data_IF_216427119355
#
_entry.id   IF_216427119355
#
_cell.length_a   1.000
_cell.length_b   1.000
_cell.length_c   1.000
_cell.angle_alpha   90.00
_cell.angle_beta   90.00
_cell.angle_gamma   90.00
#
_symmetry.space_group_name_H-M   'P 1'
#
loop_
_entity.id
_entity.type
_entity.pdbx_description
1 polymer ?
#
# COMPACT_ATOMS: atom_id res chain seq x y z
N UNK A 1 45.27 -24.44 -3.72
CA UNK A 1 44.51 -23.76 -5.09
C UNK A 1 42.86 -24.11 -4.38
N UNK A 2 42.89 -24.67 -3.80
CA UNK A 2 40.92 -24.68 -2.90
C UNK A 2 40.76 -23.24 -2.11
N UNK A 3 41.51 -22.77 -0.99
CA UNK A 3 41.35 -21.64 -0.29
C UNK A 3 41.25 -20.05 -1.48
N UNK A 4 41.84 -20.42 -2.42
CA UNK A 4 41.80 -19.10 -3.21
C UNK A 4 40.72 -18.88 -4.48
N UNK A 5 39.51 -19.42 -4.61
CA UNK A 5 38.05 -19.76 -5.48
C UNK A 5 37.37 -19.43 -4.10
N UNK A 6 37.20 -19.98 -3.07
CA UNK A 6 36.38 -19.91 -1.52
C UNK A 6 36.64 -18.38 -1.37
N UNK A 7 37.41 -17.75 -1.14
CA UNK A 7 37.37 -16.74 -0.90
C UNK A 7 37.36 -15.31 -1.59
N UNK A 8 37.91 -15.89 -3.42
CA UNK A 8 37.21 -15.17 -4.31
C UNK A 8 35.79 -14.68 -4.15
N UNK A 9 35.39 -15.94 -4.12
CA UNK A 9 33.74 -16.35 -4.50
C UNK A 9 32.81 -15.32 -2.91
N UNK A 10 33.60 -15.58 -1.87
CA UNK A 10 32.68 -14.99 -0.63
C UNK A 10 32.97 -13.55 -0.81
N UNK A 11 34.32 -13.10 -1.50
CA UNK A 11 34.64 -11.38 -1.75
C UNK A 11 33.53 -10.41 -2.48
N UNK A 12 33.25 -11.91 -3.74
CA UNK A 12 32.53 -11.42 -4.81
C UNK A 12 30.93 -10.98 -3.82
N UNK A 13 30.42 -11.76 -3.20
CA UNK A 13 29.38 -12.32 -2.88
C UNK A 13 29.31 -11.00 -1.82
N UNK A 14 30.44 -10.68 -0.68
CA UNK A 14 30.17 -9.13 -0.22
C UNK A 14 30.27 -8.46 -1.25
N UNK A 15 30.80 -7.93 -1.73
CA UNK A 15 30.80 -6.78 -2.86
C UNK A 15 29.63 -6.77 -3.30
N UNK A 16 29.00 -8.13 -3.98
CA UNK A 16 27.58 -7.80 -4.21
C UNK A 16 26.63 -6.98 -3.43
N UNK A 17 26.71 -7.71 -1.97
CA UNK A 17 25.76 -7.27 -0.95
C UNK A 17 26.07 -5.82 -0.88
N UNK A 18 26.97 -5.34 -0.66
CA UNK A 18 27.20 -3.88 -0.36
C UNK A 18 27.04 -2.95 -1.58
N UNK A 19 26.90 -3.69 -2.83
CA UNK A 19 26.42 -2.82 -3.87
C UNK A 19 24.35 -2.17 -4.15
N UNK A 20 24.10 -3.91 -3.28
CA UNK A 20 22.35 -3.64 -3.31
C UNK A 20 22.33 -2.07 -2.52
N UNK A 21 23.11 -1.86 -1.62
CA UNK A 21 22.34 -0.75 -0.90
C UNK A 21 23.21 0.50 -1.39
N UNK A 22 23.76 0.96 -2.82
CA UNK A 22 24.63 1.86 -3.22
C UNK A 22 24.00 2.45 -4.26
N UNK A 23 22.50 1.78 -5.22
CA UNK A 23 21.96 2.29 -6.07
C UNK A 23 21.51 3.47 -5.73
N UNK A 24 21.04 4.03 -4.75
CA UNK A 24 20.11 5.84 -4.78
C UNK A 24 20.77 6.62 -5.22
N UNK A 25 22.20 6.60 -5.70
CA UNK A 25 22.37 8.16 -6.61
C UNK A 25 22.52 7.49 -8.46
N UNK A 26 22.30 6.60 -8.37
CA UNK A 26 22.36 6.26 -9.95
C UNK A 26 21.73 6.63 -10.86
N UNK A 27 20.49 7.16 -11.20
CA UNK A 27 19.69 7.58 -11.87
C UNK A 27 20.08 9.47 -11.84
N UNK A 28 19.52 9.73 -12.75
CA UNK A 28 18.82 11.70 -12.60
C UNK A 28 17.92 11.62 -12.10
N UNK A 29 17.68 11.78 -10.40
CA UNK A 29 16.38 12.10 -9.23
C UNK A 29 16.22 13.36 -9.75
N UNK A 30 16.53 14.26 -10.69
CA UNK A 30 16.42 15.62 -10.29
C UNK A 30 15.61 16.22 -12.31
N UNK A 31 15.08 16.50 -12.48
CA UNK A 31 14.25 17.07 -13.42
C UNK A 31 14.57 17.90 -13.86
N UNK A 32 15.17 18.14 -15.33
CA UNK A 32 15.85 19.46 -15.49
C UNK A 32 14.65 20.50 -15.95
N UNK A 33 13.72 19.96 -16.55
CA UNK A 33 12.53 21.19 -17.46
C UNK A 33 11.43 21.19 -15.80
N UNK A 34 11.18 21.96 -15.06
CA UNK A 34 10.28 21.97 -14.46
C UNK A 34 9.10 22.21 -15.08
N UNK A 35 9.04 23.08 -16.34
CA UNK A 35 7.77 23.57 -16.60
C UNK A 35 7.32 22.36 -17.64
N UNK A 36 7.88 21.27 -18.08
CA UNK A 36 7.32 19.88 -18.62
C UNK A 36 6.75 19.64 -17.85
N UNK A 37 5.70 19.47 -17.30
CA UNK A 37 4.90 18.58 -15.85
C UNK A 37 4.38 17.37 -16.54
N UNK A 38 4.95 16.84 -17.42
CA UNK A 38 5.04 15.53 -18.44
C UNK A 38 6.04 14.99 -18.42
N UNK A 39 7.62 15.71 -18.01
CA UNK A 39 8.92 15.33 -18.38
C UNK A 39 9.14 14.87 -17.19
N UNK A 40 8.44 15.69 -15.55
CA UNK A 40 9.08 15.87 -14.54
C UNK A 40 8.17 15.51 -13.52
N UNK A 41 7.88 14.15 -13.08
CA UNK A 41 6.83 13.76 -12.77
C UNK A 41 6.91 14.49 -10.93
N UNK A 42 8.04 14.41 -10.75
CA UNK A 42 8.19 15.02 -8.98
C UNK A 42 7.13 16.45 -8.89
N UNK A 43 6.91 17.08 -9.34
CA UNK A 43 5.87 18.10 -9.03
C UNK A 43 4.78 17.60 -8.76
N UNK A 44 4.09 16.16 -8.95
CA UNK A 44 2.83 15.84 -8.56
C UNK A 44 3.30 14.90 -6.93
N UNK A 45 4.62 14.21 -6.82
CA UNK A 45 4.83 13.72 -5.74
C UNK A 45 5.68 14.49 -4.69
N UNK A 46 5.44 13.94 -3.42
CA UNK A 46 6.25 14.53 -2.36
C UNK A 46 7.01 13.98 -1.30
N UNK A 47 7.96 14.58 -0.42
CA UNK A 47 8.78 14.06 0.61
C UNK A 47 8.47 13.72 1.95
N UNK A 48 7.33 13.96 2.12
CA UNK A 48 6.90 13.88 3.34
C UNK A 48 5.18 14.12 2.99
N UNK A 49 4.15 13.66 4.39
CA UNK A 49 2.99 14.06 4.75
C UNK A 49 2.70 15.03 4.54
N UNK A 50 2.92 15.81 4.71
CA UNK A 50 2.42 17.21 5.11
C UNK A 50 2.37 18.06 3.80
N UNK A 51 3.81 17.59 2.81
CA UNK A 51 4.03 18.21 1.60
C UNK A 51 2.79 17.66 0.44
N UNK A 52 2.63 15.93 1.02
CA UNK A 52 1.89 15.31 0.09
C UNK A 52 0.23 15.67 0.17
N UNK A 53 -0.29 15.88 1.60
CA UNK A 53 -1.65 16.61 2.34
C UNK A 53 -2.12 17.86 1.04
N UNK A 54 -1.07 18.72 1.45
CA UNK A 54 -0.83 20.31 0.74
C UNK A 54 -1.24 20.49 -0.77
N UNK A 55 -0.29 19.39 -1.45
CA UNK A 55 -0.55 19.06 -2.60
C UNK A 55 -1.84 18.56 -2.85
N UNK A 56 -2.37 17.84 -2.61
CA UNK A 56 -4.08 16.81 -2.94
C UNK A 56 -4.67 18.07 -2.52
N UNK A 57 -4.96 18.91 -1.34
CA UNK A 57 -5.78 19.69 -0.44
C UNK A 57 -5.96 21.17 -1.98
N UNK A 58 -4.59 21.18 -2.63
CA UNK A 58 -4.53 22.45 -3.24
C UNK A 58 -5.29 22.16 -4.74
N UNK A 59 -4.54 20.95 -5.15
CA UNK A 59 -5.79 20.29 -6.74
C UNK A 59 -7.07 20.29 -6.50
N UNK A 60 -7.18 19.64 -5.17
CA UNK A 60 -8.75 19.40 -4.83
C UNK A 60 -9.71 20.49 -5.36
N UNK A 61 -8.93 21.77 -4.27
CA UNK A 61 -9.44 23.31 -4.35
C UNK A 61 -9.54 23.88 -5.77
N UNK A 62 -8.55 23.37 -6.52
CA UNK A 62 -8.42 24.02 -7.81
C UNK A 62 -9.65 23.59 -8.44
N UNK A 63 -10.13 22.35 -8.62
CA UNK A 63 -10.85 21.92 -9.19
C UNK A 63 -12.76 21.96 -8.53
N UNK A 64 -12.53 22.92 -7.50
CA UNK A 64 -13.54 22.66 -6.47
C UNK A 64 -14.35 21.36 -5.92
N UNK A 65 -13.95 20.63 -5.84
CA UNK A 65 -14.11 19.42 -4.97
C UNK A 65 -14.58 20.01 -3.82
N UNK A 66 -15.80 18.93 -3.19
CA UNK A 66 -16.33 19.22 -1.99
C UNK A 66 -15.16 18.04 -1.04
N UNK A 67 -14.79 18.86 -0.24
CA UNK A 67 -13.35 18.18 0.60
C UNK A 67 -13.98 18.68 2.13
N UNK A 68 -13.80 17.45 2.81
CA UNK A 68 -13.32 16.50 4.27
C UNK A 68 -12.65 16.53 4.66
N UNK A 69 -12.44 16.73 5.82
CA UNK A 69 -11.26 16.29 6.54
C UNK A 69 -11.35 15.65 7.80
N UNK A 70 -10.78 14.55 7.76
CA UNK A 70 -11.27 13.56 9.10
C UNK A 70 -10.26 13.27 9.96
N UNK A 71 -10.44 13.74 11.46
CA UNK A 71 -9.59 13.06 12.61
C UNK A 71 -9.23 11.87 12.36
N UNK A 72 -7.94 11.61 11.92
CA UNK A 72 -8.09 9.74 12.32
C UNK A 72 -7.62 9.25 14.00
N UNK A 73 -6.29 10.22 14.60
CA UNK A 73 -5.62 10.08 15.40
C UNK A 73 -4.97 11.35 15.79
N UNK A 74 -4.64 11.55 17.29
CA UNK A 74 -4.10 12.60 17.70
C UNK A 74 -2.58 12.21 18.87
N UNK A 75 -1.65 12.59 18.56
CA UNK A 75 -0.54 12.43 19.33
C UNK A 75 0.28 14.08 20.00
N UNK A 76 0.03 14.09 21.61
CA UNK A 76 0.19 15.55 21.69
C UNK A 76 -0.23 16.64 20.87
N UNK A 77 0.12 17.48 20.52
CA UNK A 77 -0.33 18.36 19.14
C UNK A 77 -0.28 18.32 18.18
N UNK A 78 0.08 16.92 17.57
CA UNK A 78 0.25 16.54 16.68
C UNK A 78 -1.16 15.83 16.06
N UNK A 79 -1.56 16.36 14.45
CA UNK A 79 -3.03 15.80 14.20
C UNK A 79 -2.81 15.23 12.99
N UNK A 80 -3.21 13.63 13.09
CA UNK A 80 -3.13 13.36 11.47
C UNK A 80 -4.71 13.11 10.80
N UNK A 81 -4.64 13.59 9.41
CA UNK A 81 -5.75 13.48 9.28
C UNK A 81 -5.71 12.38 8.16
N UNK A 82 -7.30 11.98 7.77
CA UNK A 82 -7.85 11.35 6.35
C UNK A 82 -8.51 12.53 5.60
N UNK A 83 -8.24 12.79 4.22
CA UNK A 83 -8.61 14.20 3.45
C UNK A 83 -9.43 13.14 2.36
N UNK A 84 -10.56 13.39 1.95
CA UNK A 84 -11.40 13.32 0.93
C UNK A 84 -11.49 14.42 -0.05
N UNK A 85 -11.58 14.31 -1.27
CA UNK A 85 -12.03 15.04 -2.21
C UNK A 85 -13.53 14.59 -3.11
N UNK A 86 -14.25 14.74 -3.18
CA UNK A 86 -15.66 14.38 -3.86
C UNK A 86 -16.16 15.34 -5.08
N UNK A 87 -16.42 14.89 -5.99
CA UNK A 87 -16.99 15.11 -7.44
C UNK A 87 -18.19 13.76 -7.76
N UNK A 88 -19.54 15.00 -7.35
CA UNK A 88 -20.75 14.57 -7.83
C UNK A 88 -20.87 14.76 -9.26
N UNK A 89 -20.62 13.51 -9.98
CA UNK A 89 -20.88 13.30 -11.16
C UNK A 89 -22.46 13.52 -11.80
N UNK A 90 -22.63 13.82 -13.19
CA UNK A 90 -23.98 13.66 -13.90
C UNK A 90 -24.98 12.20 -13.92
N UNK A 91 -23.86 11.47 -13.77
CA UNK A 91 -24.04 9.62 -13.48
C UNK A 91 -23.73 9.73 -12.28
N UNK A 92 -24.74 10.03 -10.89
CA UNK A 92 -24.82 9.90 -9.55
C UNK A 92 -24.94 8.69 -8.82
N UNK A 93 -25.57 7.58 -10.15
CA UNK A 93 -25.60 5.98 -9.34
C UNK A 93 -24.85 5.60 -9.59
N UNK A 94 -23.18 5.97 -10.40
CA UNK A 94 -21.95 5.23 -10.41
C UNK A 94 -21.02 6.16 -10.00
N UNK A 95 -20.18 5.31 -9.02
CA UNK A 95 -19.32 6.33 -8.37
C UNK A 95 -17.52 5.37 -8.68
N UNK A 96 -17.09 5.90 -8.33
CA UNK A 96 -15.76 5.37 -8.87
C UNK A 96 -14.70 5.88 -6.93
N UNK A 97 -14.12 4.93 -6.31
CA UNK A 97 -13.42 5.51 -5.11
C UNK A 97 -12.06 4.93 -5.71
N UNK A 98 -11.28 6.27 -5.59
CA UNK A 98 -9.47 6.34 -5.71
C UNK A 98 -9.26 6.27 -4.11
N UNK A 99 -8.51 5.15 -3.81
CA UNK A 99 -7.74 5.38 -2.36
C UNK A 99 -6.33 4.89 -2.19
N UNK A 100 -6.04 6.00 -1.81
CA UNK A 100 -4.52 6.11 -0.91
C UNK A 100 -4.10 5.39 -0.11
N UNK A 101 -3.00 5.17 0.75
CA UNK A 101 -2.29 4.99 1.89
C UNK A 101 -3.11 4.24 2.87
N UNK A 102 -3.70 3.36 2.70
CA UNK A 102 -4.18 1.82 3.29
C UNK A 102 -2.88 1.50 4.29
N UNK A 103 -1.86 0.84 3.53
CA UNK A 103 -0.62 1.32 4.20
C UNK A 103 0.67 2.35 4.32
N UNK A 104 1.08 2.69 5.04
CA UNK A 104 1.19 4.25 5.43
C UNK A 104 2.53 4.89 4.20
N UNK A 105 3.42 4.07 4.02
CA UNK A 105 4.47 4.87 3.03
C UNK A 105 4.33 4.33 1.95
N UNK A 106 3.07 3.09 1.06
CA UNK A 106 2.74 2.94 0.09
C UNK A 106 1.72 4.24 -0.23
N UNK A 107 1.27 4.85 0.58
CA UNK A 107 0.60 6.39 0.31
C UNK A 107 1.04 7.67 -1.07
N UNK A 108 2.21 7.66 -0.55
CA UNK A 108 3.14 8.68 -1.61
C UNK A 108 2.72 8.20 -2.94
N UNK A 109 2.84 7.11 -3.34
CA UNK A 109 2.61 6.47 -4.87
C UNK A 109 0.70 6.83 -5.07
N UNK A 110 -0.02 6.63 -4.34
CA UNK A 110 -1.39 6.78 -4.80
C UNK A 110 -1.63 8.49 -4.77
N UNK A 111 -1.05 8.96 -3.57
CA UNK A 111 -0.72 10.49 -3.54
C UNK A 111 -0.50 11.37 -4.81
N UNK A 112 0.33 10.82 -5.28
CA UNK A 112 1.21 11.37 -6.65
C UNK A 112 0.25 11.28 -8.22
N UNK A 113 -0.54 9.75 -7.86
CA UNK A 113 -1.05 9.76 -9.08
C UNK A 113 -2.75 10.56 -8.47
N UNK A 114 -2.97 10.64 -7.47
CA UNK A 114 -4.65 11.52 -7.31
C UNK A 114 -3.73 13.05 -7.99
N UNK A 115 -3.16 13.73 -7.14
CA UNK A 115 -2.66 14.95 -7.81
C UNK A 115 -2.49 15.09 -8.98
N UNK A 116 -1.53 14.00 -9.95
CA UNK A 116 -1.89 14.25 -11.70
C UNK A 116 -3.44 14.25 -11.79
N UNK A 117 -4.08 13.19 -11.66
CA UNK A 117 -5.47 12.87 -12.07
C UNK A 117 -6.29 14.79 -11.96
N UNK A 118 -6.19 15.11 -10.11
CA UNK A 118 -7.05 16.35 -10.24
C UNK A 118 -6.80 17.96 -10.58
N UNK A 119 -4.76 17.48 -11.12
CA UNK A 119 -4.41 18.84 -11.85
C UNK A 119 -4.97 18.79 -13.29
N UNK A 120 -5.06 17.78 -13.86
CA UNK A 120 -5.82 17.41 -15.55
C UNK A 120 -6.95 17.46 -15.93
N UNK A 121 -7.83 17.58 -14.14
CA UNK A 121 -9.41 17.36 -14.34
C UNK A 121 -10.18 18.29 -15.06
N UNK A 122 -11.10 17.81 -15.65
CA UNK A 122 -11.77 18.65 -17.41
C UNK A 122 -13.26 18.50 -17.00
N UNK A 123 -13.74 19.43 -16.49
CA UNK A 123 -15.26 19.20 -16.23
C UNK A 123 -16.32 18.87 -17.41
N UNK A 124 -15.60 19.32 -18.67
CA UNK A 124 -16.57 19.37 -19.99
C UNK A 124 -16.96 18.44 -20.17
N UNK A 125 -16.64 17.07 -19.52
CA UNK A 125 -16.61 16.16 -20.31
C UNK A 125 -18.30 15.84 -19.75
N UNK A 126 -19.41 15.71 -20.90
CA UNK A 126 -20.68 15.29 -20.25
C UNK A 126 -20.82 13.99 -20.03
N UNK A 127 -21.31 13.39 -18.61
CA UNK A 127 -21.67 12.83 -18.14
C UNK A 127 -21.05 11.35 -17.31
N UNK A 128 -19.77 12.14 -16.29
CA UNK A 128 -19.21 11.29 -15.49
C UNK A 128 -20.07 11.33 -14.29
N UNK A 129 -19.14 9.75 -14.13
CA UNK A 129 -19.57 9.22 -12.42
C UNK A 129 -19.08 10.09 -11.34
N UNK A 130 -19.61 9.55 -10.48
CA UNK A 130 -19.42 10.05 -8.80
C UNK A 130 -18.06 9.95 -8.74
N UNK A 131 -17.01 10.84 -8.43
CA UNK A 131 -15.50 10.60 -7.48
C UNK A 131 -15.01 11.00 -6.72
N UNK A 132 -14.72 9.63 -5.64
CA UNK A 132 -14.13 10.45 -4.30
C UNK A 132 -13.28 10.03 -4.05
N UNK A 133 -11.86 10.75 -4.63
CA UNK A 133 -10.52 10.57 -3.97
C UNK A 133 -10.65 10.61 -2.72
N UNK A 134 -9.74 9.40 -1.80
CA UNK A 134 -9.49 9.18 -0.07
C UNK A 134 -7.76 9.27 -0.30
N UNK A 135 -7.10 10.39 0.65
CA UNK A 135 -5.90 10.55 0.60
C UNK A 135 -5.55 11.52 2.00
N UNK A 136 -5.03 10.43 3.25
CA UNK A 136 -4.86 8.97 2.75
C UNK A 136 -4.79 8.20 4.48
N UNK A 137 -5.39 6.86 4.00
CA UNK A 137 -5.53 6.06 4.68
C UNK A 137 -4.92 5.99 6.33
N UNK A 138 -3.90 5.97 6.06
CA UNK A 138 -2.79 5.98 7.38
C UNK A 138 -1.93 6.94 7.08
N UNK A 139 -2.63 8.35 7.50
CA UNK A 139 -1.69 9.34 7.75
C UNK A 139 -0.43 9.02 9.17
N UNK A 140 -0.84 8.26 10.00
CA UNK A 140 0.32 7.95 10.99
C UNK A 140 1.57 7.06 10.08
N UNK A 141 1.25 6.09 8.97
CA UNK A 141 2.35 5.61 8.62
C UNK A 141 3.06 6.23 7.76
N UNK A 142 2.37 7.34 6.77
CA UNK A 142 2.95 8.23 6.14
C UNK A 142 3.26 9.19 6.50
N UNK A 143 3.32 10.12 7.53
CA UNK A 143 4.56 10.78 8.64
C UNK A 143 5.77 10.11 8.96
N UNK A 144 5.28 8.91 9.61
CA UNK A 144 6.56 8.34 10.77
C UNK A 144 7.24 7.33 9.24
N UNK A 145 6.80 7.35 8.06
CA UNK A 145 7.80 6.43 7.04
C UNK A 145 7.83 4.98 7.35
N UNK A 146 6.26 4.29 7.77
CA UNK A 146 5.85 3.11 8.29
C UNK A 146 5.09 2.69 7.76
N UNK A 147 4.38 1.03 7.14
CA UNK A 147 3.72 0.87 6.13
C UNK A 147 2.35 0.32 7.63
N UNK A 148 2.60 0.45 9.19
CA UNK A 148 1.71 0.16 9.95
C UNK A 148 1.30 1.79 10.78
N UNK A 149 -0.07 1.25 11.22
CA UNK A 149 -0.44 2.43 11.71
C UNK A 149 0.07 3.02 13.15
N UNK A 150 -0.74 4.10 14.26
CA UNK A 150 -0.22 4.41 15.44
C UNK A 150 -0.10 2.82 16.36
N UNK A 151 -0.59 1.95 16.02
CA UNK A 151 -0.80 0.71 17.40
C UNK A 151 -0.16 -0.36 16.45
N UNK A 152 0.82 0.07 15.82
CA UNK A 152 1.90 -0.98 14.96
C UNK A 152 0.79 -1.86 14.14
N UNK A 153 -0.83 -1.77 13.85
CA UNK A 153 -1.42 -2.62 12.66
C UNK A 153 -1.43 -2.70 11.59
N UNK A 154 -0.91 -3.44 11.01
CA UNK A 154 -0.96 -3.33 9.36
C UNK A 154 -2.66 -3.09 8.83
N UNK A 155 -3.08 -1.90 8.37
CA UNK A 155 -4.37 -2.01 7.55
C UNK A 155 -4.81 -2.93 6.63
N UNK A 156 -4.22 -3.45 5.81
CA UNK A 156 -4.05 -4.63 4.65
C UNK A 156 -4.73 -5.91 5.25
N UNK A 157 -4.41 -5.93 6.88
CA UNK A 157 -5.28 -7.07 7.22
C UNK A 157 -6.55 -6.81 8.48
N UNK A 158 -6.75 -5.55 8.87
CA UNK A 158 -7.88 -4.97 9.88
C UNK A 158 -8.81 -4.68 9.10
N UNK A 159 -9.27 -5.60 8.26
CA UNK A 159 -10.70 -5.24 7.25
C UNK A 159 -11.73 -6.05 7.77
N UNK A 160 -11.88 -6.45 8.90
CA UNK A 160 -13.11 -6.75 9.67
C UNK A 160 -14.49 -5.83 10.06
N UNK A 161 -15.97 -6.29 9.81
CA UNK A 161 -16.51 -5.49 10.15
C UNK A 161 -16.79 -5.65 11.59
N UNK A 162 -17.56 -4.96 12.77
CA UNK A 162 -17.18 -4.77 14.14
C UNK A 162 -17.99 -5.65 14.36
N UNK A 163 -18.92 -6.40 13.60
CA UNK A 163 -19.37 -7.71 14.46
C UNK A 163 -18.50 -9.08 13.99
N UNK A 164 -17.91 -8.66 13.90
CA UNK A 164 -17.35 -10.21 13.01
C UNK A 164 -15.85 -9.91 13.90
N UNK A 165 -15.02 -9.12 15.07
CA UNK A 165 -14.08 -8.74 15.60
C UNK A 165 -14.67 -10.34 16.47
N UNK A 166 -15.59 -10.12 17.05
CA UNK A 166 -15.84 -11.20 18.25
C UNK A 166 -15.87 -12.86 17.92
N UNK A 167 -16.18 -13.45 16.56
CA UNK A 167 -16.17 -14.25 15.74
C UNK A 167 -14.61 -14.96 16.13
N UNK A 168 -13.70 -13.85 15.48
CA UNK A 168 -12.40 -13.69 14.81
C UNK A 168 -11.40 -13.94 16.73
N UNK A 169 -11.95 -13.47 17.51
CA UNK A 169 -10.91 -13.58 18.42
C UNK A 169 -11.37 -14.79 19.09
N UNK A 170 -12.46 -15.43 18.93
CA UNK A 170 -12.63 -17.16 19.32
C UNK A 170 -11.89 -18.23 18.54
N UNK A 171 -11.29 -17.74 17.67
CA UNK A 171 -10.47 -18.72 16.40
C UNK A 171 -8.93 -18.66 16.55
N UNK A 172 -8.07 -17.22 17.29
CA UNK A 172 -7.25 -17.67 17.20
C UNK A 172 -5.76 -17.98 17.85
N UNK A 173 -5.48 -19.29 17.05
CA UNK A 173 -3.83 -19.65 17.46
C UNK A 173 -3.33 -19.91 16.18
N UNK A 174 -3.15 -19.27 15.05
CA UNK A 174 -1.86 -19.71 14.36
C UNK A 174 -0.28 -19.11 14.66
N UNK A 175 -0.06 -19.95 16.10
CA UNK A 175 0.78 -20.08 16.73
C UNK A 175 2.02 -20.19 15.85
N UNK A 176 2.14 -20.81 14.50
CA UNK A 176 3.43 -21.25 14.10
C UNK A 176 3.73 -19.97 12.93
N UNK A 177 2.46 -19.27 12.55
CA UNK A 177 2.86 -17.94 11.72
C UNK A 177 3.61 -16.40 12.60
N UNK A 178 2.60 -16.80 13.61
CA UNK A 178 3.37 -15.78 14.82
C UNK A 178 4.82 -16.18 15.63
N UNK A 179 4.88 -17.55 15.59
CA UNK A 179 6.37 -17.61 15.99
C UNK A 179 7.56 -17.26 14.72
N UNK A 180 7.14 -17.68 13.46
CA UNK A 180 7.97 -16.93 12.32
C UNK A 180 7.96 -15.97 12.06
N UNK A 181 7.03 -14.86 12.45
CA UNK A 181 6.92 -13.82 11.86
C UNK A 181 8.23 -12.88 13.39
N UNK A 182 7.61 -13.59 14.22
CA UNK A 182 8.51 -13.17 15.63
C UNK A 182 10.09 -13.15 15.55
N UNK A 183 10.38 -15.06 15.06
CA UNK A 183 11.82 -14.92 15.27
C UNK A 183 12.02 -14.36 13.82
N UNK A 184 11.27 -14.02 12.56
CA UNK A 184 12.19 -12.78 11.64
C UNK A 184 12.46 -11.55 12.28
N UNK A 185 11.39 -11.44 12.83
CA UNK A 185 11.91 -9.88 13.76
C UNK A 185 12.74 -9.73 14.66
N UNK A 186 13.81 -11.03 15.23
CA UNK A 186 14.19 -11.24 16.47
C UNK A 186 15.54 -10.45 16.14
N UNK A 187 16.21 -10.58 14.71
CA UNK A 187 17.55 -10.10 14.61
C UNK A 187 17.96 -9.29 15.11
N UNK A 188 17.63 -7.93 15.37
CA UNK A 188 17.92 -7.21 16.72
C UNK A 188 16.88 -6.53 17.25
N UNK A 189 17.58 -5.71 17.86
CA UNK A 189 16.47 -4.68 18.91
C UNK A 189 16.55 -3.41 18.51
N UNK A 190 18.13 -3.45 18.45
CA UNK A 190 18.40 -1.91 18.10
C UNK A 190 19.27 -1.51 16.55
N UNK A 191 18.70 -2.09 15.80
CA UNK A 191 18.92 -2.14 13.95
C UNK A 191 20.10 -1.29 14.17
N UNK A 192 22.26 -1.79 13.95
CA UNK A 192 22.99 -1.28 12.62
C UNK A 192 23.10 -1.52 11.50
N UNK A 193 24.02 -0.90 10.58
CA UNK A 193 24.09 -0.99 9.07
C UNK A 193 24.62 -2.52 8.95
N UNK A 194 25.36 -3.19 9.56
CA UNK A 194 25.78 -4.72 9.46
C UNK A 194 24.31 -5.34 9.78
N UNK A 195 23.36 -5.24 10.48
CA UNK A 195 22.30 -5.92 10.84
C UNK A 195 21.34 -6.24 8.96
N UNK A 196 21.28 -5.37 8.30
CA UNK A 196 20.77 -5.22 6.78
C UNK A 196 21.65 -6.50 5.93
N UNK A 197 22.89 -7.08 6.42
CA UNK A 197 23.48 -8.00 5.98
C UNK A 197 23.06 -9.52 6.65
N UNK A 198 23.27 -9.27 7.79
CA UNK A 198 22.50 -10.26 8.76
C UNK A 198 21.17 -10.68 8.61
N UNK A 199 20.55 -10.28 8.48
CA UNK A 199 19.26 -10.45 7.58
C UNK A 199 19.22 -11.81 6.84
N UNK A 200 20.21 -11.54 5.75
CA UNK A 200 20.02 -12.43 4.58
C UNK A 200 20.53 -14.07 5.38
N UNK A 201 21.29 -13.68 6.14
CA UNK A 201 21.83 -14.76 6.94
C UNK A 201 20.91 -15.66 7.77
N UNK A 202 19.95 -14.22 8.65
CA UNK A 202 18.68 -15.08 9.54
C UNK A 202 17.68 -15.35 8.79
N UNK A 203 17.57 -15.11 7.76
CA UNK A 203 16.47 -15.33 6.74
C UNK A 203 16.70 -16.90 6.03
N UNK A 204 17.97 -17.21 5.44
CA UNK A 204 18.11 -18.11 4.86
C UNK A 204 18.19 -19.77 6.66
N UNK A 205 18.28 -19.48 7.12
CA UNK A 205 18.36 -19.94 8.72
C UNK A 205 17.05 -20.34 8.77
N UNK A 206 15.91 -19.70 8.91
CA UNK A 206 14.43 -19.40 8.51
C UNK A 206 13.84 -20.07 8.27
N UNK A 207 14.35 -20.22 6.46
CA UNK A 207 13.70 -20.63 5.64
C UNK A 207 14.53 -22.50 5.52
N UNK A 208 15.57 -22.23 5.92
CA UNK A 208 15.89 -24.04 6.29
C UNK A 208 14.92 -24.83 7.55
N UNK A 209 14.67 -24.03 8.48
CA UNK A 209 13.85 -24.37 9.25
C UNK A 209 12.19 -24.64 9.14
N UNK A 210 11.43 -23.77 8.71
CA UNK A 210 10.24 -23.46 8.45
C UNK A 210 9.90 -23.63 6.77
N UNK A 211 10.89 -23.36 5.82
CA UNK A 211 10.34 -23.85 4.65
C UNK A 211 9.86 -22.10 3.98
N UNK A 212 10.39 -22.25 3.19
CA UNK A 212 10.27 -20.76 2.37
C UNK A 212 8.39 -20.90 2.15
N UNK A 213 7.53 -21.50 1.69
CA UNK A 213 6.35 -21.44 1.84
C UNK A 213 5.70 -20.98 2.85
N UNK A 214 5.99 -21.75 4.09
CA UNK A 214 5.40 -21.19 5.70
C UNK A 214 5.92 -20.31 5.61
N UNK A 215 6.83 -19.06 5.16
CA UNK A 215 7.18 -17.94 5.82
C UNK A 215 6.47 -17.14 4.81
N UNK A 216 6.38 -17.29 4.11
CA UNK A 216 5.32 -16.61 2.68
C UNK A 216 4.05 -16.48 3.25
N UNK A 217 3.49 -17.98 3.82
CA UNK A 217 1.91 -17.69 4.29
C UNK A 217 1.97 -16.90 5.48
N UNK A 218 2.82 -16.80 6.78
CA UNK A 218 3.04 -15.83 7.80
C UNK A 218 3.06 -14.58 7.11
N UNK A 219 4.08 -14.03 6.66
CA UNK A 219 3.71 -12.71 6.15
C UNK A 219 2.60 -12.73 5.48
N UNK A 220 1.51 -13.52 4.35
CA UNK A 220 0.72 -12.79 3.93
C UNK A 220 -0.79 -13.45 4.68
N UNK A 221 -0.99 -13.71 6.10
CA UNK A 221 -2.27 -14.48 7.22
C UNK A 221 -1.45 -13.00 8.40
N UNK A 222 -0.64 -12.47 8.39
CA UNK A 222 -0.43 -11.69 9.62
C UNK A 222 -0.62 -12.74 11.16
N UNK A 223 -0.45 -11.88 11.87
CA UNK A 223 -1.07 -12.41 13.32
C UNK A 223 -1.43 -11.36 14.36
N UNK A 224 -2.05 -11.75 15.15
CA UNK A 224 -2.95 -11.29 16.34
C UNK A 224 -2.83 -11.38 17.42
N UNK A 225 -1.27 -11.76 17.63
CA UNK A 225 -0.90 -12.44 18.91
C UNK A 225 0.02 -11.06 19.87
N UNK A 226 0.62 -10.39 19.22
CA UNK A 226 1.84 -9.62 19.73
C UNK A 226 1.74 -7.97 19.12
N UNK A 227 0.96 -6.80 19.15
CA UNK A 227 1.12 -5.59 18.56
C UNK A 227 2.79 -5.63 18.35
N UNK A 228 3.49 -5.71 18.89
CA UNK A 228 4.94 -5.41 18.79
C UNK A 228 5.78 -6.67 17.31
N UNK A 229 4.92 -7.24 16.91
CA UNK A 229 5.81 -7.96 15.94
C UNK A 229 4.98 -7.63 14.48
N UNK A 230 6.06 -7.77 13.36
CA UNK A 230 5.52 -7.62 12.18
C UNK A 230 4.06 -8.47 11.92
N UNK A 231 3.66 -7.49 10.95
CA UNK A 231 2.20 -8.00 10.41
C UNK A 231 1.04 -8.30 11.40
N UNK A 232 1.00 -7.62 12.50
CA UNK A 232 0.03 -6.96 13.50
C UNK A 232 -1.31 -7.22 12.80
N UNK A 233 -2.75 -7.50 13.19
CA UNK A 233 -3.71 -7.46 12.15
C UNK A 233 -4.35 -6.56 12.77
N UNK A 234 -4.09 -6.61 14.58
CA UNK A 234 -5.20 -5.90 15.58
C UNK A 234 -6.35 -7.13 16.11
N UNK A 235 -6.54 -6.05 17.46
CA UNK A 235 -7.47 -6.71 18.21
C UNK A 235 -8.59 -6.01 18.15
N UNK A 236 -8.99 -5.14 17.52
CA UNK A 236 -10.16 -4.82 16.86
C UNK A 236 -10.23 -3.80 15.41
N UNK A 237 -11.38 -3.29 15.22
CA UNK A 237 -11.54 -2.52 14.38
C UNK A 237 -10.28 -0.97 14.39
N UNK A 238 -9.58 -0.81 13.19
CA UNK A 238 -8.70 0.63 14.02
C UNK A 238 -9.53 1.61 13.43
N UNK A 239 -9.46 3.37 13.85
CA UNK A 239 -9.90 4.09 13.08
C UNK A 239 -9.94 4.85 12.15
N UNK A 240 -8.90 4.52 11.25
CA UNK A 240 -8.87 4.25 10.21
C UNK A 240 -9.90 3.77 9.00
N UNK A 241 -9.90 2.86 9.55
CA UNK A 241 -10.80 1.38 8.91
C UNK A 241 -12.54 2.03 9.45
N UNK A 242 -12.70 2.20 10.73
CA UNK A 242 -14.03 2.87 10.98
C UNK A 242 -14.52 4.26 9.97
N UNK A 243 -13.60 4.82 9.94
CA UNK A 243 -13.87 6.62 9.22
C UNK A 243 -13.82 5.62 7.64
N UNK A 244 -13.13 4.93 7.07
CA UNK A 244 -12.93 4.71 5.93
C UNK A 244 -14.88 3.90 5.32
N UNK A 245 -15.03 2.79 6.48
CA UNK A 245 -16.26 2.59 6.28
C UNK A 245 -17.28 3.36 6.55
N UNK A 246 -17.26 4.40 7.15
CA UNK A 246 -17.95 5.18 7.20
C UNK A 246 -17.87 6.48 5.56
N UNK A 247 -17.33 6.68 5.27
CA UNK A 247 -16.88 7.19 3.97
C UNK A 247 -17.57 6.68 3.29
N UNK A 248 -17.29 5.46 2.76
CA UNK A 248 -17.99 4.48 1.62
C UNK A 248 -19.41 4.19 1.83
N UNK A 249 -20.01 3.77 2.63
CA UNK A 249 -21.40 3.87 3.20
C UNK A 249 -21.91 5.65 2.80
N UNK A 250 -21.42 6.15 3.38
CA UNK A 250 -22.04 7.67 3.01
C UNK A 250 -21.95 8.26 1.74
N UNK A 251 -21.11 7.75 0.62
CA UNK A 251 -21.20 8.38 -0.46
C UNK A 251 -21.56 7.12 -1.50
N UNK A 252 -21.76 5.97 -1.32
CA UNK A 252 -22.43 4.94 -2.29
C UNK A 252 -23.96 5.18 -1.89
N UNK A 253 -25.03 5.67 -0.97
CA UNK A 253 -26.05 6.13 -1.00
C UNK A 253 -26.65 6.17 -2.10
N UNK A 254 -27.50 5.60 -2.90
CA UNK A 254 -28.02 5.44 -3.88
C UNK A 254 -27.35 4.96 -5.26
N UNK A 255 -26.24 4.43 -5.39
CA UNK A 255 -25.33 4.71 -5.83
C UNK A 255 -25.30 2.70 -6.44
N UNK A 256 -25.57 2.41 -7.72
CA UNK A 256 -26.19 1.14 -8.18
C UNK A 256 -24.85 0.46 -8.60
N UNK A 257 -23.98 1.15 -9.15
CA UNK A 257 -22.59 0.61 -9.29
C UNK A 257 -21.29 1.17 -9.11
N UNK A 258 -20.29 0.85 -8.65
CA UNK A 258 -19.23 1.47 -7.79
C UNK A 258 -17.94 0.50 -7.90
N UNK A 259 -16.76 1.26 -8.37
CA UNK A 259 -15.45 0.90 -9.09
C UNK A 259 -14.63 1.18 -7.75
N UNK A 260 -14.00 0.50 -7.03
CA UNK A 260 -13.10 0.97 -5.92
C UNK A 260 -11.53 0.41 -6.56
N UNK A 261 -10.74 1.46 -6.37
CA UNK A 261 -9.11 1.66 -7.18
C UNK A 261 -8.60 1.81 -5.67
N UNK A 262 -7.52 0.60 -4.82
CA UNK A 262 -6.63 0.81 -3.84
C UNK A 262 -5.74 1.08 -4.77
N UNK A 263 -4.81 1.98 -4.62
CA UNK A 263 -3.55 1.96 -4.93
C UNK A 263 -2.18 1.89 -3.83
N UNK A 264 -1.62 0.47 -4.22
CA UNK A 264 -0.83 0.20 -3.52
C UNK A 264 0.74 -0.06 -3.95
N UNK A 265 2.06 -0.41 -3.38
CA UNK A 265 2.99 -1.06 -3.86
C UNK A 265 3.22 -2.23 -3.32
N UNK A 266 3.72 -3.03 -4.47
CA UNK A 266 3.72 -4.38 -3.94
C UNK A 266 5.32 -5.11 -3.94
N UNK A 267 5.50 -6.39 -3.62
CA UNK A 267 7.28 -6.66 -3.82
C UNK A 267 7.35 -7.33 -5.05
N UNK A 268 7.99 -7.22 -5.74
CA UNK A 268 7.80 -7.60 -7.58
C UNK A 268 8.85 -7.01 -8.61
N UNK A 269 8.65 -7.18 -9.95
CA UNK A 269 8.99 -6.48 -10.69
C UNK A 269 8.74 -4.88 -11.06
N UNK A 270 9.85 -4.37 -10.68
CA UNK A 270 10.67 -2.60 -10.49
C UNK A 270 9.43 -1.90 -11.64
N UNK A 271 8.57 -0.93 -10.70
CA UNK A 271 7.36 -0.36 -12.00
C UNK A 271 6.55 -1.09 -12.58
N UNK A 272 6.78 -2.07 -12.83
CA UNK A 272 5.70 -2.78 -13.37
C UNK A 272 4.14 -2.91 -12.32
N UNK A 273 3.10 -2.46 -13.32
CA UNK A 273 1.86 -2.21 -12.81
C UNK A 273 0.85 -4.10 -12.93
N UNK A 274 0.54 -4.20 -11.79
CA UNK A 274 -0.63 -5.44 -11.27
C UNK A 274 -1.62 -5.28 -10.84
N UNK A 275 -3.13 -5.18 -11.77
CA UNK A 275 -4.37 -5.42 -10.93
C UNK A 275 -4.77 -6.23 -10.42
N UNK A 276 -4.60 -6.68 -9.23
CA UNK A 276 -5.32 -7.74 -8.30
C UNK A 276 -6.63 -7.80 -7.84
N UNK A 277 -7.22 -8.86 -8.48
CA UNK A 277 -8.80 -8.99 -8.37
C UNK A 277 -8.94 -10.26 -7.59
N UNK A 278 -9.75 -10.14 -6.72
CA UNK A 278 -10.15 -10.98 -5.43
C UNK A 278 -11.76 -11.87 -5.91
N UNK A 279 -12.23 -11.80 -7.05
CA UNK A 279 -13.02 -12.68 -7.10
C UNK A 279 -13.09 -13.03 -8.54
N UNK A 280 -13.76 -14.72 -9.15
CA UNK A 280 -13.68 -14.82 -10.58
C UNK A 280 -14.58 -13.95 -11.21
N UNK A 281 -15.79 -13.62 -10.80
CA UNK A 281 -16.62 -12.30 -11.39
C UNK A 281 -15.95 -10.95 -11.72
N UNK A 282 -15.05 -10.93 -10.43
CA UNK A 282 -14.17 -9.79 -10.50
C UNK A 282 -13.36 -9.57 -11.42
N UNK A 283 -12.50 -11.05 -11.86
CA UNK A 283 -11.55 -11.15 -13.25
C UNK A 283 -12.15 -10.80 -14.15
N UNK A 284 -13.30 -10.85 -14.66
CA UNK A 284 -13.75 -11.41 -15.90
C UNK A 284 -14.23 -9.66 -16.00
N UNK A 285 -14.47 -9.12 -15.33
CA UNK A 285 -14.85 -7.21 -15.32
C UNK A 285 -13.63 -6.61 -15.63
N UNK A 286 -12.42 -6.98 -14.58
CA UNK A 286 -11.25 -6.32 -14.94
C UNK A 286 -10.76 -6.59 -15.96
N UNK A 287 -10.49 -7.57 -16.51
CA UNK A 287 -10.19 -7.81 -17.94
C UNK A 287 -10.93 -7.36 -18.96
N UNK A 288 -12.09 -6.88 -18.57
CA UNK A 288 -12.60 -5.89 -19.47
C UNK A 288 -12.29 -4.76 -19.86
N UNK A 289 -11.98 -4.16 -18.77
CA UNK A 289 -12.13 -2.11 -17.74
C UNK A 289 -10.37 -2.44 -17.85
N UNK A 290 -9.81 -3.11 -17.76
CA UNK A 290 -8.20 -2.38 -17.73
C UNK A 290 -7.88 -3.04 -18.75
N UNK A 291 -8.09 -4.32 -19.21
CA UNK A 291 -7.26 -5.28 -20.36
C UNK A 291 -6.77 -6.20 -19.80
N UNK A 292 -6.48 -7.67 -20.40
CA UNK A 292 -6.40 -9.01 -19.81
C UNK A 292 -4.35 -9.09 -19.24
N UNK A 293 -3.85 -7.74 -20.16
CA UNK A 293 -2.07 -8.05 -19.62
C UNK A 293 -1.86 -7.66 -18.59
N UNK A 294 -2.85 -6.79 -18.15
CA UNK A 294 -2.51 -5.97 -16.72
C UNK A 294 -3.05 -6.54 -15.45
N UNK A 295 -3.70 -7.78 -15.35
CA UNK A 295 -4.55 -8.68 -14.67
C UNK A 295 -3.40 -9.56 -13.81
N UNK A 296 -2.96 -9.47 -12.97
CA UNK A 296 -2.78 -10.38 -12.00
C UNK A 296 -3.44 -11.02 -11.19
N UNK A 297 -3.86 -12.20 -11.26
CA UNK A 297 -4.66 -13.01 -10.29
C UNK A 297 -4.65 -14.50 -10.46
N UNK A 298 -4.03 -15.24 -9.29
CA UNK A 298 -4.65 -16.47 -9.26
C UNK A 298 -6.11 -16.07 -8.53
N UNK A 299 -7.28 -16.82 -8.86
CA UNK A 299 -8.50 -16.91 -8.35
C UNK A 299 -7.57 -17.24 -6.83
N UNK A 300 -7.55 -16.23 -5.84
CA UNK A 300 -7.30 -17.02 -4.76
C UNK A 300 -9.39 -16.60 -4.29
N UNK A 301 -9.85 -18.22 -4.04
CA UNK A 301 -11.26 -18.44 -3.71
C UNK A 301 -11.42 -17.57 -2.66
N UNK A 302 -12.38 -16.78 -2.72
CA UNK A 302 -13.45 -16.17 -1.76
C UNK A 302 -14.60 -16.97 -1.05
N UNK A 303 -14.18 -18.34 -1.57
CA UNK A 303 -15.16 -19.32 -1.07
C UNK A 303 -14.19 -20.10 0.37
N UNK A 304 -14.43 -19.12 1.19
CA UNK A 304 -14.04 -19.47 2.27
C UNK A 304 -15.32 -18.74 3.29
N UNK A 305 -16.53 -19.37 3.09
CA UNK A 305 -17.50 -19.12 4.31
C UNK A 305 -16.94 -20.03 5.74
N UNK A 306 -15.83 -20.29 6.02
CA UNK A 306 -15.17 -21.37 6.60
C UNK A 306 -14.51 -20.28 7.47
N UNK A 307 -14.62 -20.23 9.26
CA UNK A 307 -13.51 -19.75 10.31
C UNK A 307 -12.16 -20.50 9.63
N UNK A 308 -11.49 -19.11 9.55
CA UNK A 308 -9.77 -19.61 9.42
C UNK A 308 -9.18 -20.03 8.25
N UNK A 309 -10.15 -19.71 6.72
CA UNK A 309 -8.88 -19.88 5.61
C UNK A 309 -9.58 -18.93 4.68
N UNK A 310 -9.41 -17.82 5.30
CA UNK A 310 -9.87 -16.75 3.91
C UNK A 310 -8.68 -15.10 4.21
N UNK A 311 -7.37 -15.29 4.95
CA UNK A 311 -6.86 -14.16 5.28
C UNK A 311 -5.67 -13.85 4.17
N UNK A 312 -6.03 -13.34 2.96
CA UNK A 312 -5.44 -13.16 2.12
C UNK A 312 -5.05 -11.71 2.49
N UNK A 313 -3.37 -11.43 2.59
CA UNK A 313 -3.35 -9.53 2.35
C UNK A 313 -3.94 -9.06 0.96
N UNK A 314 -4.69 -7.85 1.47
CA UNK A 314 -5.56 -6.89 0.82
C UNK A 314 -6.21 -7.01 0.39
N UNK A 315 -7.01 -8.44 0.68
CA UNK A 315 -8.61 -9.16 0.15
C UNK A 315 -9.41 -7.94 0.93
N UNK A 316 -9.92 -6.82 -0.13
CA UNK A 316 -10.59 -6.08 1.19
C UNK A 316 -11.92 -6.16 0.78
N UNK A 317 -12.63 -6.27 2.31
CA UNK A 317 -13.75 -6.31 2.69
C UNK A 317 -14.55 -4.97 2.58
N UNK A 318 -13.96 -4.20 1.82
CA UNK A 318 -14.13 -2.75 1.99
C UNK A 318 -15.89 -2.68 0.81
N UNK A 319 -15.61 -3.77 0.11
CA UNK A 319 -16.92 -3.82 -0.93
C UNK A 319 -17.95 -4.28 -0.05
N UNK A 320 -18.28 -4.90 0.84
CA UNK A 320 -19.47 -5.16 1.75
C UNK A 320 -20.23 -3.96 1.74
N UNK A 321 -21.56 -4.52 0.95
CA UNK A 321 -22.59 -3.74 1.07
C UNK A 321 -22.94 -2.36 0.47
N UNK A 322 -21.44 -1.96 -0.78
CA UNK A 322 -21.51 -0.54 -0.91
C UNK A 322 -22.55 0.05 -2.19
N UNK A 323 -23.07 -1.04 -2.89
CA UNK A 323 -23.54 -0.89 -4.12
C UNK A 323 -23.81 -2.44 -4.52
N UNK A 324 -25.18 -2.38 -5.16
CA UNK A 324 -25.43 -3.97 -5.79
C UNK A 324 -24.47 -4.71 -6.62
N UNK A 325 -23.31 -3.49 -7.93
CA UNK A 325 -22.56 -4.02 -8.40
C UNK A 325 -20.97 -3.31 -8.01
N UNK A 326 -20.38 -4.13 -7.37
CA UNK A 326 -19.31 -3.57 -6.58
C UNK A 326 -18.12 -4.55 -7.08
N UNK A 327 -17.29 -3.78 -7.83
CA UNK A 327 -15.71 -3.92 -8.23
C UNK A 327 -14.66 -3.29 -7.39
N UNK A 328 -14.03 -4.38 -6.60
CA UNK A 328 -12.62 -3.90 -6.02
C UNK A 328 -11.62 -4.20 -6.56
N UNK A 329 -10.85 -3.19 -7.07
CA UNK A 329 -9.10 -4.08 -7.40
C UNK A 329 -8.39 -3.00 -6.48
N UNK A 330 -6.94 -3.86 -6.31
CA UNK A 330 -5.72 -3.21 -5.54
C UNK A 330 -4.52 -3.12 -7.28
N UNK A 331 -4.53 -1.70 -7.10
CA UNK A 331 -3.29 -1.32 -8.37
C UNK A 331 -2.26 -1.37 -7.69
N UNK A 332 -1.33 -1.76 -8.08
CA UNK A 332 -0.03 -2.65 -7.44
C UNK A 332 0.90 -2.35 -8.38
N UNK A 333 2.21 -1.66 -7.78
CA UNK A 333 3.66 -1.60 -8.87
C UNK A 333 4.77 -2.28 -7.88
N UNK A 334 5.02 -2.93 -8.90
CA UNK A 334 6.38 -3.38 -8.23
C UNK A 334 7.28 -2.70 -7.82
N UNK A 335 7.67 -2.66 -6.15
CA UNK A 335 8.47 -1.91 -6.39
C UNK A 335 10.21 -2.51 -5.84
N UNK A 336 10.58 -2.89 -5.18
CA UNK A 336 11.90 -3.81 -4.64
C UNK A 336 11.42 -5.14 -4.60
N UNK A 337 13.03 -6.56 -4.74
CA UNK A 337 12.48 -7.13 -4.17
C UNK A 337 11.89 -7.89 -2.95
N UNK A 338 10.95 -8.83 -2.70
CA UNK A 338 10.55 -9.28 -1.85
C UNK A 338 11.28 -9.73 -0.32
N UNK A 339 12.94 -9.91 -0.79
CA UNK A 339 13.85 -10.10 0.34
C UNK A 339 13.99 -7.97 1.02
N UNK A 340 14.18 -7.86 -0.08
CA UNK A 340 14.15 -6.58 0.30
C UNK A 340 13.35 -5.52 1.10
N UNK A 341 12.10 -5.62 0.68
CA UNK A 341 11.22 -5.22 1.07
C UNK A 341 10.33 -5.86 2.34
N UNK A 342 10.94 -7.11 2.78
CA UNK A 342 11.10 -7.61 4.33
C UNK A 342 12.35 -7.35 5.15
N UNK A 343 13.01 -7.20 4.03
CA UNK A 343 14.29 -6.37 5.28
C UNK A 343 14.60 -5.27 5.61
N UNK A 344 13.69 -4.21 5.11
CA UNK A 344 13.46 -2.97 5.24
C UNK A 344 12.32 -3.19 6.70
N UNK A 345 11.26 -3.86 6.16
CA UNK A 345 10.22 -3.73 7.72
C UNK A 345 10.47 -4.69 8.59
N UNK A 346 11.48 -5.52 8.83
CA UNK A 346 11.84 -6.13 9.73
C UNK A 346 12.59 -5.14 10.70
N UNK A 347 13.90 -4.58 9.61
CA UNK A 347 14.34 -3.26 10.52
C UNK A 347 13.91 -1.98 11.28
N UNK A 348 13.06 -1.23 10.15
CA UNK A 348 12.06 -0.48 10.81
C UNK A 348 11.24 -0.59 11.99
N UNK A 349 10.20 -1.90 12.15
CA UNK A 349 9.68 -2.55 13.01
C UNK A 349 10.63 -2.76 14.40
N UNK A 350 11.52 -2.96 14.15
CA UNK A 350 12.79 -3.47 15.50
C UNK A 350 13.10 -2.24 16.29
N UNK A 351 13.39 -0.89 14.88
CA UNK A 351 14.11 -0.17 15.79
C UNK A 351 12.59 0.84 16.31
N UNK A 352 11.46 0.62 15.44
CA UNK A 352 10.63 1.82 16.10
C UNK A 352 9.99 0.74 17.77
N UNK A 353 10.07 -0.57 17.64
CA UNK A 353 10.24 -0.61 19.18
C UNK A 353 10.94 -0.52 20.21
N UNK A 354 11.99 -0.76 19.56
CA UNK A 354 13.35 -0.34 20.68
C UNK A 354 13.82 0.66 20.70
N UNK A 355 13.75 2.39 20.15
CA UNK A 355 14.54 3.07 19.96
C UNK A 355 13.62 4.46 19.09
N UNK A 356 12.54 4.37 19.72
CA UNK A 356 11.46 5.32 19.25
C UNK A 356 12.26 6.42 19.24
N UNK A 357 12.02 7.48 17.44
CA UNK A 357 12.77 8.64 17.65
C UNK A 357 13.76 8.73 17.96
N UNK A 358 14.81 7.64 17.82
CA UNK A 358 16.47 8.20 17.73
C UNK A 358 16.82 8.17 16.02
N UNK A 359 17.90 8.29 16.19
CA UNK A 359 18.79 8.55 14.85
C UNK A 359 18.65 7.00 13.51
N UNK A 360 18.90 5.61 15.01
CA UNK A 360 18.78 4.61 13.92
C UNK A 360 17.10 4.29 13.52
N UNK A 361 16.30 4.39 14.24
CA UNK A 361 14.89 4.65 13.98
C UNK A 361 14.85 5.40 12.18
N UNK A 362 14.92 6.75 12.61
CA UNK A 362 14.85 7.55 11.29
C UNK A 362 15.36 7.04 10.26
N UNK A 363 16.65 6.22 10.43
CA UNK A 363 17.30 5.61 9.19
C UNK A 363 16.57 4.26 8.89
N UNK A 364 16.40 3.62 9.26
CA UNK A 364 15.67 2.57 9.20
C UNK A 364 14.18 2.96 8.33
N UNK A 365 13.54 4.13 9.10
CA UNK A 365 12.17 4.68 8.69
C UNK A 365 12.30 5.02 7.03
N UNK A 366 13.61 5.57 6.82
CA UNK A 366 14.08 5.61 5.76
C UNK A 366 14.72 4.49 4.58
N UNK A 367 14.77 3.74 4.99
CA UNK A 367 15.26 2.69 4.12
C UNK A 367 13.92 2.18 4.01
N UNK A 368 13.12 1.79 5.11
CA UNK A 368 11.77 1.30 4.54
C UNK A 368 10.87 1.94 3.12
N UNK A 369 11.18 3.43 3.37
CA UNK A 369 10.23 4.16 2.36
C UNK A 369 11.26 3.80 1.02
N UNK A 370 12.56 4.36 0.84
CA UNK A 370 13.10 4.05 -0.53
C UNK A 370 12.89 2.61 -0.70
N UNK A 371 12.20 1.66 0.11
CA UNK A 371 12.26 0.37 -0.36
C UNK A 371 10.68 -0.15 -0.73
N UNK A 372 9.75 1.25 -0.49
CA UNK A 372 8.20 0.94 -1.04
C UNK A 372 7.92 2.66 -1.87
N UNK A 373 8.94 3.19 -1.81
CA UNK A 373 8.44 4.78 -2.35
C UNK A 373 9.94 4.62 -3.29
N UNK A 374 10.24 3.81 -4.52
CA UNK A 374 11.46 4.19 -5.43
C UNK A 374 11.75 5.67 -5.83
N UNK A 375 12.53 6.66 -5.65
CA UNK A 375 12.71 7.96 -5.74
C UNK A 375 12.97 8.27 -7.79
N UNK A 376 13.18 7.18 -8.29
CA UNK A 376 13.59 6.91 -9.65
C UNK A 376 12.58 7.64 -10.95
N UNK A 377 13.39 8.33 -11.68
CA UNK A 377 12.05 9.68 -12.32
C UNK A 377 11.76 8.66 -13.36
N UNK A 378 12.25 7.29 -13.80
CA UNK A 378 11.65 6.50 -14.80
C UNK A 378 10.28 5.86 -14.03
N UNK A 379 10.49 4.84 -12.56
CA UNK A 379 9.61 4.85 -12.19
C UNK A 379 8.49 5.69 -11.85
N UNK A 380 8.82 6.64 -11.26
CA UNK A 380 7.32 7.85 -10.86
C UNK A 380 6.58 8.17 -12.23
N UNK A 381 7.36 8.04 -13.22
CA UNK A 381 6.57 8.34 -14.82
C UNK A 381 5.54 7.21 -15.35
N UNK A 382 6.24 5.92 -14.76
CA UNK A 382 5.59 4.74 -15.04
C UNK A 382 4.43 4.57 -14.25
N UNK A 383 4.44 5.12 -12.88
CA UNK A 383 3.38 4.88 -12.12
C UNK A 383 2.46 5.87 -12.35
N UNK A 384 3.13 7.11 -13.11
CA UNK A 384 2.17 8.22 -13.09
C UNK A 384 1.35 7.86 -14.46
N UNK A 385 1.61 7.28 -15.17
CA UNK A 385 1.03 6.99 -16.44
C UNK A 385 0.34 5.95 -16.48
N UNK A 386 0.58 4.89 -15.80
CA UNK A 386 -0.66 3.64 -15.61
C UNK A 386 -1.62 3.28 -14.23
N UNK A 387 -1.14 4.57 -13.60
CA UNK A 387 -2.60 4.96 -12.66
C UNK A 387 -3.04 5.99 -13.41
N UNK A 388 -2.66 6.91 -13.77
CA UNK A 388 -4.03 7.79 -14.66
C UNK A 388 -4.59 6.99 -15.34
N UNK A 389 -3.86 5.94 -16.40
CA UNK A 389 -4.61 5.32 -17.27
C UNK A 389 -5.65 4.49 -16.66
N UNK A 390 -5.28 3.86 -15.24
CA UNK A 390 -6.29 2.92 -14.85
C UNK A 390 -7.65 3.59 -14.06
N UNK A 391 -7.77 4.79 -14.00
CA UNK A 391 -8.45 5.94 -13.40
C UNK A 391 -9.38 5.88 -14.72
N UNK A 392 -8.63 6.19 -15.99
CA UNK A 392 -9.28 6.77 -17.19
C UNK A 392 -10.19 5.45 -17.74
N UNK A 393 -9.45 4.37 -17.34
CA UNK A 393 -10.10 3.13 -17.90
C UNK A 393 -12.06 2.85 -17.23
N UNK A 394 -11.33 3.25 -16.22
CA UNK A 394 -13.02 3.11 -15.06
C UNK A 394 -13.88 4.42 -15.37
N UNK A 395 -13.03 5.35 -15.53
CA UNK A 395 -14.12 6.81 -16.10
C UNK A 395 -15.06 6.12 -17.21
N UNK A 396 -14.16 5.31 -18.40
CA UNK A 396 -14.48 5.65 -19.19
C UNK A 396 -15.67 4.50 -19.24
N UNK A 397 -15.31 3.13 -18.41
CA UNK A 397 -16.07 1.96 -18.91
C UNK A 397 -17.79 2.59 -17.57
N UNK A 398 -17.32 3.23 -16.89
CA UNK A 398 -18.65 3.91 -16.29
C UNK A 398 -19.36 4.86 -16.71
N UNK A 399 -18.44 5.68 -17.40
CA UNK A 399 -19.65 6.66 -18.41
C UNK A 399 -20.23 6.07 -20.26
N UNK A 400 -19.42 4.94 -20.12
CA UNK A 400 -20.44 4.41 -21.46
C UNK A 400 -21.26 3.43 -20.97
N UNK A 401 -21.76 2.69 -19.81
CA UNK A 401 -22.49 1.92 -19.35
C UNK A 401 -23.74 2.49 -19.91
N UNK A 402 -24.35 2.67 -20.62
CA UNK A 402 -25.54 2.87 -20.66
C UNK A 402 -26.33 2.03 -19.44
N UNK A 403 -27.11 2.86 -19.17
CA UNK A 403 -28.53 2.40 -18.08
C UNK A 403 -29.72 1.33 -18.27
#
# INVERSE_FOLDING_TARGET
MIGSLEVFSFLTIIFGLMLIDLVPLQETMTCKDHKNTTKCPEIYFSMDYQSAREKFLNSARAVKAEIKNHLVFTRGDMHYYMDTAFFKGEHSDKLIVHVSGIRGVDGYIGSGIQNKILNDWNKSSPRLPSVLFIHAVNPYGMVHNRLFNEEGVDLNHNYFLKEEWDEIKCQNSNTEGYIILKELQKLSTTPRLIDRYLFFLHFIKLTVKYGYSSIKKAINTGQDQDPKTIFYNGDRVQSSISILQDLLQTYSKGVTEAIIINVQTSPGSYGKESILVYSKTGKELSERIFGKKRIQGSVVAMDATGCGQGRTVGAIRLALGLAPKTLVVTEAFGNVSPLLAIRSIVLESAASNACPGSYAHHVTSMWLREAFYPQETKYKQTVLLNGVQAFDDVVQYLSNATS
#
